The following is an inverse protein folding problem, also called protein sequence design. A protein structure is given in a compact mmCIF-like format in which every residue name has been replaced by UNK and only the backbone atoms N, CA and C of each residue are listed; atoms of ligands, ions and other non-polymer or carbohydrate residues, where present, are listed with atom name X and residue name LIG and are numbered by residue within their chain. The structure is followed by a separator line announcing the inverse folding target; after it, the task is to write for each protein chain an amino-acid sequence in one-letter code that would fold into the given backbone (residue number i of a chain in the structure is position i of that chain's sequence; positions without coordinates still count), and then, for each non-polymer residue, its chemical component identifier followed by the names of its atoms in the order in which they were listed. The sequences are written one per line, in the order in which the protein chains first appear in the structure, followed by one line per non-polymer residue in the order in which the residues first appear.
data_IF_497477196066
#
_entry.id   IF_497477196066
#
_cell.length_a   1.000
_cell.length_b   1.000
_cell.length_c   1.000
_cell.angle_alpha   90.00
_cell.angle_beta   90.00
_cell.angle_gamma   90.00
#
_symmetry.space_group_name_H-M   'P 1'
#
loop_
_entity.id
_entity.type
_entity.pdbx_description
1 polymer ?
#
# COMPACT_ATOMS: atom_id res chain seq x y z
N UNK A 1 -52.73 -19.08 0.25
CA UNK A 1 -51.77 -18.03 0.12
C UNK A 1 -50.75 -18.72 0.90
N UNK A 2 -49.68 -19.31 0.68
CA UNK A 2 -48.67 -20.00 0.89
C UNK A 2 -47.56 -19.93 1.18
N UNK A 3 -47.08 -18.49 0.24
CA UNK A 3 -45.48 -17.82 0.54
C UNK A 3 -45.32 -16.72 0.72
N UNK A 4 -46.03 -16.04 1.55
CA UNK A 4 -45.70 -14.99 2.16
C UNK A 4 -44.75 -15.25 3.59
N UNK A 5 -44.35 -16.13 4.42
CA UNK A 5 -43.83 -16.40 5.29
C UNK A 5 -41.89 -16.57 5.08
N UNK A 6 -42.38 -17.48 3.72
CA UNK A 6 -40.26 -17.35 3.33
C UNK A 6 -40.13 -16.57 3.01
N UNK A 7 -40.25 -15.27 2.95
CA UNK A 7 -39.51 -13.79 1.87
C UNK A 7 -38.99 -13.38 3.54
N UNK A 8 -39.50 -13.41 4.37
CA UNK A 8 -39.38 -12.67 5.70
C UNK A 8 -38.07 -13.03 6.48
N UNK A 9 -38.16 -14.48 6.37
CA UNK A 9 -36.86 -15.27 6.93
C UNK A 9 -35.48 -14.78 6.21
N UNK A 10 -35.40 -14.90 4.93
CA UNK A 10 -34.53 -14.67 4.08
C UNK A 10 -33.79 -13.19 4.19
N UNK A 11 -35.02 -12.06 4.57
CA UNK A 11 -34.61 -10.76 4.61
C UNK A 11 -33.72 -10.55 5.93
N UNK A 12 -34.20 -11.33 6.90
CA UNK A 12 -33.26 -11.94 8.52
C UNK A 12 -32.05 -12.14 8.76
N UNK A 13 -31.88 -13.33 7.73
CA UNK A 13 -30.27 -13.59 7.66
C UNK A 13 -29.12 -13.41 6.89
N UNK A 14 -29.80 -12.23 5.32
CA UNK A 14 -29.03 -11.37 5.07
C UNK A 14 -28.75 -10.13 5.79
N UNK A 15 -29.25 -9.89 6.68
CA UNK A 15 -29.22 -8.04 7.57
C UNK A 15 -27.73 -8.84 8.74
N UNK A 16 -27.80 -10.21 9.29
CA UNK A 16 -27.17 -10.90 9.97
C UNK A 16 -25.41 -10.42 9.56
N UNK A 17 -25.26 -11.06 8.19
CA UNK A 17 -23.90 -11.05 7.77
C UNK A 17 -23.35 -9.79 7.36
N UNK A 18 -24.25 -8.78 7.29
CA UNK A 18 -23.74 -7.27 6.87
C UNK A 18 -23.09 -6.46 7.89
N UNK A 19 -23.36 -7.17 9.46
CA UNK A 19 -23.64 -6.58 10.57
C UNK A 19 -21.64 -7.28 11.32
N UNK A 20 -21.33 -8.84 10.61
CA UNK A 20 -20.58 -9.29 11.10
C UNK A 20 -19.18 -8.90 10.42
N UNK A 21 -20.03 -8.70 9.11
CA UNK A 21 -18.10 -7.72 8.39
C UNK A 21 -17.90 -6.11 8.73
N UNK A 22 -18.42 -5.87 9.95
CA UNK A 22 -18.52 -4.34 9.98
C UNK A 22 -17.55 -4.01 11.40
N UNK A 23 -16.76 -5.11 11.51
CA UNK A 23 -15.82 -5.08 12.67
C UNK A 23 -14.14 -5.28 12.47
N UNK A 24 -13.63 -3.78 11.84
CA UNK A 24 -12.45 -3.41 12.60
C UNK A 24 -12.19 -2.20 11.08
N UNK A 25 -12.85 -1.32 10.98
CA UNK A 25 -12.02 0.20 11.08
C UNK A 25 -11.72 0.90 12.29
N UNK A 26 -10.75 0.74 12.88
CA UNK A 26 -10.31 1.79 13.81
C UNK A 26 -10.21 2.70 13.64
N UNK A 27 -11.03 3.71 13.76
CA UNK A 27 -10.90 5.50 13.80
C UNK A 27 -9.99 6.19 14.02
N UNK A 28 -8.66 5.56 13.59
CA UNK A 28 -7.90 6.86 12.97
C UNK A 28 -7.91 7.38 12.42
N UNK A 29 -8.48 9.61 12.00
CA UNK A 29 -8.62 9.48 11.24
C UNK A 29 -7.19 10.18 10.55
N UNK A 30 -6.97 9.46 9.30
CA UNK A 30 -5.78 9.36 8.39
C UNK A 30 -6.16 10.95 7.91
N UNK A 31 -5.46 11.56 8.13
CA UNK A 31 -4.32 12.42 7.64
C UNK A 31 -4.68 12.62 6.35
N UNK A 32 -5.90 12.53 5.02
CA UNK A 32 -5.67 11.99 3.79
C UNK A 32 -4.40 12.93 3.23
N UNK A 33 -3.21 12.29 3.57
CA UNK A 33 -1.63 12.29 2.68
C UNK A 33 -1.98 12.42 1.74
N UNK A 34 -2.39 14.19 1.01
CA UNK A 34 -2.64 13.85 -0.37
C UNK A 34 -1.04 14.01 -1.17
N UNK A 35 -0.75 13.24 -2.45
CA UNK A 35 -0.02 13.22 -3.49
C UNK A 35 0.90 12.19 -3.06
N UNK A 36 0.10 10.56 -3.07
CA UNK A 36 0.65 9.17 -3.15
C UNK A 36 -0.35 8.56 -3.46
N UNK A 37 -0.07 7.20 -4.34
CA UNK A 37 -0.88 6.66 -5.22
C UNK A 37 -0.08 4.46 -4.78
N UNK A 38 -0.76 3.88 -4.31
CA UNK A 38 -0.64 2.62 -3.74
C UNK A 38 -0.29 1.86 -5.44
N UNK A 39 0.17 1.39 -6.11
CA UNK A 39 0.79 1.01 -7.13
C UNK A 39 0.26 -0.09 -7.78
N UNK A 40 0.52 -0.93 -6.33
CA UNK A 40 0.18 -2.49 -5.84
C UNK A 40 0.60 -2.70 -4.26
N UNK A 41 -0.87 -3.73 -4.46
CA UNK A 41 -0.92 -4.40 -2.39
C UNK A 41 -0.63 -5.90 -2.97
N UNK A 42 -0.30 -6.76 -2.04
CA UNK A 42 -0.69 -8.40 -1.68
C UNK A 42 -0.17 -8.47 -0.29
N UNK A 43 -0.75 -9.56 0.19
CA UNK A 43 -0.80 -10.65 1.57
C UNK A 43 0.02 -11.47 1.03
N UNK A 44 1.22 -11.07 1.85
CA UNK A 44 2.45 -12.32 1.52
C UNK A 44 2.22 -12.91 3.31
N UNK A 45 2.50 -14.42 3.24
CA UNK A 45 2.17 -15.38 4.15
C UNK A 45 3.25 -14.97 4.95
N UNK A 46 3.48 -14.62 6.84
CA UNK A 46 4.08 -14.51 7.60
C UNK A 46 5.14 -13.14 6.97
N UNK A 47 4.72 -11.92 5.77
CA UNK A 47 5.40 -10.61 5.64
C UNK A 47 4.12 -10.18 6.21
N UNK A 48 2.43 -10.35 5.96
CA UNK A 48 1.65 -9.65 5.62
C UNK A 48 1.89 -8.68 4.68
N UNK A 49 1.20 -7.63 4.96
CA UNK A 49 0.60 -6.75 3.82
C UNK A 49 1.83 -6.22 3.03
N UNK A 50 2.01 -6.26 1.92
CA UNK A 50 3.36 -5.93 0.60
C UNK A 50 2.86 -4.83 -0.07
N UNK A 51 3.50 -3.44 -0.30
CA UNK A 51 2.54 -2.66 -0.96
C UNK A 51 4.18 -1.64 -1.50
N UNK A 52 3.56 -1.63 -2.86
CA UNK A 52 4.17 -0.55 -3.76
C UNK A 52 3.30 0.74 -4.07
N UNK A 53 4.19 2.17 -3.37
CA UNK A 53 4.04 3.18 -3.13
C UNK A 53 4.24 4.57 -4.40
N UNK A 54 3.75 4.98 -4.84
CA UNK A 54 4.19 6.07 -5.96
C UNK A 54 3.93 7.40 -5.57
N UNK A 55 5.23 8.50 -5.07
CA UNK A 55 5.00 9.16 -4.56
C UNK A 55 5.34 10.32 -5.59
N UNK A 56 4.48 11.03 -6.42
CA UNK A 56 5.44 11.70 -7.20
C UNK A 56 5.88 13.39 -6.81
N UNK A 57 5.94 13.18 -5.96
CA UNK A 57 6.49 14.76 -5.42
C UNK A 57 7.82 14.40 -4.81
N UNK A 58 7.93 13.53 -4.14
CA UNK A 58 9.02 12.90 -2.98
C UNK A 58 10.33 13.21 -3.71
N UNK A 59 11.24 13.17 -3.05
CA UNK A 59 13.13 13.38 -3.16
C UNK A 59 13.35 12.97 -2.30
N UNK A 60 14.91 12.21 -2.56
CA UNK A 60 15.69 11.68 -1.33
C UNK A 60 16.04 12.65 -1.04
N UNK A 61 16.24 13.90 -1.46
CA UNK A 61 16.78 14.98 -0.50
C UNK A 61 15.86 15.45 0.39
N UNK A 62 14.30 15.39 0.31
CA UNK A 62 13.68 15.45 1.52
C UNK A 62 13.68 15.07 3.08
N UNK A 63 13.80 16.14 4.10
CA UNK A 63 14.83 15.57 5.25
C UNK A 63 13.34 14.85 6.12
N UNK A 64 11.89 15.44 5.80
CA UNK A 64 10.97 14.11 6.46
C UNK A 64 10.29 12.70 5.58
N UNK A 65 11.04 12.91 4.47
CA UNK A 65 10.53 11.62 3.68
C UNK A 65 10.23 10.46 4.40
N UNK A 66 10.96 9.91 5.39
CA UNK A 66 10.97 8.69 6.54
C UNK A 66 9.87 8.98 7.21
N UNK A 67 9.48 9.84 8.04
CA UNK A 67 8.16 9.73 8.39
C UNK A 67 7.28 9.95 7.45
N UNK A 68 6.64 10.79 6.37
CA UNK A 68 6.01 10.76 5.42
C UNK A 68 5.96 9.15 4.84
N UNK A 69 6.88 8.22 4.50
CA UNK A 69 6.38 6.98 4.34
C UNK A 69 6.18 6.52 5.33
N UNK A 70 6.45 6.56 6.60
CA UNK A 70 5.66 5.83 7.82
C UNK A 70 4.58 6.54 8.63
N UNK A 71 4.12 7.40 7.81
CA UNK A 71 2.44 7.79 7.71
C UNK A 71 1.69 7.33 6.62
N UNK A 72 2.50 7.01 5.51
CA UNK A 72 1.67 6.16 4.32
C UNK A 72 1.74 5.14 4.67
N UNK A 73 2.52 4.50 5.07
CA UNK A 73 2.57 2.57 5.46
C UNK A 73 1.35 2.41 6.71
N UNK A 74 1.50 3.23 7.66
CA UNK A 74 0.53 3.38 8.55
C UNK A 74 -0.98 3.32 8.08
N UNK A 75 -1.17 4.31 7.45
CA UNK A 75 -2.54 4.49 7.22
C UNK A 75 -2.60 3.61 5.86
N UNK A 76 -2.20 2.90 5.25
CA UNK A 76 -2.46 1.67 3.81
C UNK A 76 -2.75 0.49 4.30
N UNK A 77 -1.89 0.40 6.15
CA UNK A 77 -1.74 -0.68 6.91
C UNK A 77 -0.86 -1.89 6.55
N UNK A 78 0.03 -0.86 5.60
CA UNK A 78 1.53 -2.01 4.47
C UNK A 78 2.39 -2.02 6.21
N UNK A 79 3.16 -3.77 6.04
CA UNK A 79 4.07 -4.49 7.04
C UNK A 79 5.47 -3.77 6.15
N UNK A 80 5.45 -3.96 4.92
CA UNK A 80 6.62 -3.73 3.90
C UNK A 80 5.70 -2.40 2.66
N UNK A 81 6.94 -1.61 2.64
CA UNK A 81 6.19 -0.92 1.42
C UNK A 81 7.39 -0.34 0.83
N UNK A 82 7.35 0.05 -0.46
CA UNK A 82 8.70 0.21 -1.45
C UNK A 82 7.77 1.34 -2.20
N UNK A 83 8.79 2.47 -1.95
CA UNK A 83 8.42 3.97 -2.38
C UNK A 83 9.49 4.57 -3.74
N UNK A 84 8.51 5.02 -4.54
CA UNK A 84 9.14 5.06 -5.85
C UNK A 84 8.35 6.60 -6.32
N UNK A 85 9.42 7.27 -6.61
CA UNK A 85 8.96 9.21 -7.02
C UNK A 85 8.52 8.70 -8.81
N UNK A 86 8.32 7.81 -9.62
CA UNK A 86 8.56 7.88 -11.11
C UNK A 86 7.51 6.49 -11.03
N UNK A 87 6.21 6.48 -12.14
CA UNK A 87 6.01 5.00 -12.44
C UNK A 87 7.07 4.65 -13.01
N UNK A 88 7.51 4.60 -14.18
CA UNK A 88 9.02 3.98 -14.67
C UNK A 88 10.05 3.35 -13.36
N UNK A 89 9.71 3.85 -12.39
CA UNK A 89 10.82 3.02 -11.37
C UNK A 89 9.86 1.72 -10.81
N UNK A 90 8.37 2.15 -10.84
CA UNK A 90 7.64 0.66 -10.19
C UNK A 90 7.80 0.22 -11.46
N UNK A 91 7.59 0.42 -12.32
CA UNK A 91 7.46 -0.59 -13.52
C UNK A 91 8.80 -2.04 -13.73
N UNK A 92 9.95 -0.65 -13.43
CA UNK A 92 11.34 -1.42 -13.14
C UNK A 92 11.53 -2.49 -12.58
N UNK A 93 10.90 -1.97 -11.30
CA UNK A 93 10.73 -2.64 -9.88
C UNK A 93 10.18 -4.06 -9.97
N UNK A 94 9.28 -4.20 -11.03
CA UNK A 94 8.38 -5.45 -11.36
C UNK A 94 9.23 -6.27 -12.28
N UNK A 95 9.64 -5.70 -13.48
CA UNK A 95 10.75 -6.10 -14.32
C UNK A 95 11.26 -7.65 -14.26
N UNK A 96 10.75 -8.96 -14.54
CA UNK A 96 11.24 -10.13 -14.28
C UNK A 96 12.36 -10.13 -14.37
N UNK A 97 13.15 -9.55 -15.71
CA UNK A 97 14.39 -8.96 -16.10
C UNK A 97 14.89 -8.19 -16.61
N UNK A 98 15.93 -7.28 -15.88
CA UNK A 98 15.85 -5.79 -15.93
C UNK A 98 17.35 -5.32 -16.99
N UNK A 99 17.19 -4.75 -17.91
CA UNK A 99 17.91 -4.04 -18.94
C UNK A 99 18.71 -2.77 -18.26
N UNK A 100 19.76 -1.86 -18.87
CA UNK A 100 19.85 -1.04 -18.82
C UNK A 100 18.85 0.30 -18.07
N UNK A 101 17.90 0.20 -19.04
CA UNK A 101 16.95 1.07 -19.08
C UNK A 101 16.33 1.11 -17.69
N UNK A 102 15.61 0.16 -17.00
CA UNK A 102 15.03 -0.24 -15.99
C UNK A 102 15.48 -0.42 -14.95
N UNK A 103 17.66 -0.32 -14.91
CA UNK A 103 18.28 -0.10 -13.87
C UNK A 103 18.26 1.71 -13.55
N UNK A 104 18.29 1.81 -14.59
CA UNK A 104 18.81 3.76 -14.69
C UNK A 104 17.15 4.38 -13.81
N UNK A 105 15.98 3.60 -14.80
CA UNK A 105 15.06 3.95 -14.07
C UNK A 105 14.80 3.74 -12.57
N UNK A 106 14.87 2.72 -12.08
CA UNK A 106 15.29 2.38 -10.79
C UNK A 106 16.13 3.04 -9.81
N UNK A 107 17.47 3.39 -10.40
CA UNK A 107 18.30 4.25 -9.58
C UNK A 107 17.49 6.16 -9.93
N UNK A 108 17.19 6.31 -10.82
CA UNK A 108 16.09 7.55 -10.84
C UNK A 108 14.81 7.73 -9.77
N UNK A 109 14.20 6.76 -9.73
CA UNK A 109 12.97 6.38 -9.12
C UNK A 109 13.04 6.56 -7.90
N UNK A 110 13.97 5.84 -7.31
CA UNK A 110 13.41 4.10 -6.02
C UNK A 110 13.75 5.42 -4.85
N UNK A 111 12.75 5.43 -3.99
CA UNK A 111 13.20 6.04 -2.84
C UNK A 111 13.34 5.45 -1.57
N UNK A 112 13.23 3.93 -1.36
CA UNK A 112 13.57 3.17 -0.39
C UNK A 112 12.78 2.25 -0.20
N UNK A 113 12.90 1.85 0.76
CA UNK A 113 11.97 0.20 1.76
C UNK A 113 11.96 0.59 2.73
N UNK A 114 10.32 0.40 3.29
CA UNK A 114 9.87 0.61 4.98
C UNK A 114 9.54 -0.82 5.46
N UNK A 115 10.44 -1.09 6.31
CA UNK A 115 9.41 -2.38 6.86
C UNK A 115 9.21 -1.57 8.58
N UNK A 116 8.17 -2.88 9.33
CA UNK A 116 7.90 -2.19 10.34
C UNK A 116 8.92 -1.49 11.48
N UNK A 117 10.35 -1.48 11.48
CA UNK A 117 11.16 -1.06 11.99
C UNK A 117 12.26 -0.59 11.46
N UNK A 118 12.27 -0.59 10.77
CA UNK A 118 12.99 -0.16 9.58
C UNK A 118 13.08 0.65 8.30
N UNK A 119 13.36 2.26 8.30
CA UNK A 119 13.57 2.51 6.80
C UNK A 119 15.57 1.97 6.05
N UNK A 120 15.03 1.70 5.18
CA UNK A 120 16.05 1.46 4.40
C UNK A 120 15.98 2.11 3.11
N UNK A 121 17.01 4.11 2.71
CA UNK A 121 16.96 4.41 1.71
C UNK A 121 17.66 4.00 0.57
N UNK A 122 16.90 4.46 -0.70
CA UNK A 122 17.06 3.89 -1.86
C UNK A 122 18.29 3.86 -2.57
N UNK A 123 19.56 4.96 -2.05
CA UNK A 123 20.41 5.24 -2.31
C UNK A 123 21.44 3.99 -1.63
N UNK A 124 21.40 3.39 -0.65
CA UNK A 124 21.66 1.58 -0.01
C UNK A 124 21.61 0.90 -0.64
N UNK A 125 20.24 1.07 -1.72
CA UNK A 125 20.16 -0.24 -2.29
C UNK A 125 20.04 -0.07 -3.61
N UNK A 126 20.49 0.79 -4.42
CA UNK A 126 21.06 1.18 -5.67
C UNK A 126 21.99 2.43 -6.05
N UNK A 127 23.64 2.17 -5.71
CA UNK A 127 24.62 3.22 -5.62
C UNK A 127 24.63 3.62 -7.30
#
# INVERSE_FOLDING_TARGET
MRYVSLVVLLATTGLLVWFVAGERDSGAATEALPGYTVASRADVPDLGAVGEVLVPGATRADPNREEQFRAIAHAEGLTVAFFFSTADAVEAHRAAARDAAQLEALRAGFLGRLTRDEFTPGEALYP
#
